data_IF_604874551196
#
_entry.id   IF_604874551196
#
_cell.length_a   1.000
_cell.length_b   1.000
_cell.length_c   1.000
_cell.angle_alpha   90.00
_cell.angle_beta   90.00
_cell.angle_gamma   90.00
#
_symmetry.space_group_name_H-M   'P 1'
#
loop_
_entity.id
_entity.type
_entity.pdbx_description
1 polymer ?
#
# COMPACT_ATOMS: atom_id res chain seq x y z
N UNK A 1 -38.65 23.81 7.47
CA UNK A 1 -38.49 22.88 6.31
C UNK A 1 -36.89 22.65 6.12
N UNK A 2 -35.96 21.26 6.72
CA UNK A 2 -34.84 21.12 6.37
C UNK A 2 -34.52 21.61 5.24
N UNK A 3 -32.95 21.43 5.14
CA UNK A 3 -32.05 21.26 3.46
C UNK A 3 -31.92 19.73 3.80
N UNK A 4 -32.28 18.81 2.89
CA UNK A 4 -31.79 17.32 3.11
C UNK A 4 -30.22 16.74 2.94
N UNK A 5 -30.24 16.24 4.58
CA UNK A 5 -28.51 15.62 4.56
C UNK A 5 -27.76 15.13 3.51
N UNK A 6 -28.33 14.59 2.70
CA UNK A 6 -27.69 14.37 1.39
C UNK A 6 -26.95 15.43 0.51
N UNK A 7 -27.97 16.66 0.45
CA UNK A 7 -27.72 17.96 -0.25
C UNK A 7 -26.27 18.78 0.41
N UNK A 8 -26.43 18.55 2.12
CA UNK A 8 -25.28 19.52 2.36
C UNK A 8 -23.84 18.78 2.36
N UNK A 9 -23.58 17.11 2.42
CA UNK A 9 -22.88 16.28 2.53
C UNK A 9 -22.26 16.45 1.24
N UNK A 10 -23.58 16.35 -0.09
CA UNK A 10 -22.84 17.13 -1.79
C UNK A 10 -22.28 17.89 -1.58
N UNK A 11 -22.05 19.13 -1.16
CA UNK A 11 -21.11 20.19 -1.04
C UNK A 11 -19.85 19.94 -1.01
N UNK A 12 -19.13 19.06 0.01
CA UNK A 12 -18.05 18.53 0.02
C UNK A 12 -17.74 16.83 -0.54
N UNK A 13 -17.35 17.19 -1.95
CA UNK A 13 -17.40 15.92 -2.65
C UNK A 13 -15.73 14.89 -2.08
N UNK A 14 -14.91 15.63 -2.24
CA UNK A 14 -13.72 15.12 -1.70
C UNK A 14 -13.71 14.01 -0.14
N UNK A 15 -15.04 14.48 0.28
CA UNK A 15 -14.90 13.48 1.91
C UNK A 15 -16.28 12.37 1.59
N UNK A 16 -17.11 13.21 0.91
CA UNK A 16 -18.63 12.66 0.69
C UNK A 16 -18.37 12.70 -0.96
N UNK A 17 -18.23 11.12 -1.43
CA UNK A 17 -17.97 10.92 -2.77
C UNK A 17 -18.92 10.75 -3.18
N UNK A 18 -19.82 10.85 -4.74
CA UNK A 18 -21.51 10.71 -5.08
C UNK A 18 -22.15 9.40 -4.70
N UNK A 19 -21.37 8.35 -4.50
CA UNK A 19 -22.16 7.26 -4.03
C UNK A 19 -22.25 7.03 -2.92
N UNK A 20 -21.20 7.99 -1.18
CA UNK A 20 -22.12 7.87 -0.37
C UNK A 20 -22.97 8.79 -0.19
N UNK A 21 -23.22 10.04 -1.17
CA UNK A 21 -24.35 10.98 -1.03
C UNK A 21 -25.36 10.31 -1.58
N UNK A 22 -25.24 9.21 -2.77
CA UNK A 22 -26.50 8.90 -3.24
C UNK A 22 -27.24 7.72 -2.04
N UNK A 23 -26.68 6.95 -1.70
CA UNK A 23 -27.06 6.09 -0.26
C UNK A 23 -27.59 6.83 0.86
N UNK A 24 -26.69 7.94 1.19
CA UNK A 24 -27.31 8.99 2.12
C UNK A 24 -29.02 9.49 1.62
N UNK A 25 -29.28 9.89 0.16
CA UNK A 25 -30.20 10.52 -0.06
C UNK A 25 -31.59 9.33 -0.15
N UNK A 26 -31.14 8.00 -0.41
CA UNK A 26 -31.92 6.90 -0.13
C UNK A 26 -32.37 6.54 1.10
N UNK A 27 -31.52 6.40 2.16
CA UNK A 27 -31.62 6.45 3.48
C UNK A 27 -32.76 7.32 4.21
N UNK A 28 -32.35 8.87 3.54
CA UNK A 28 -33.13 10.21 3.89
C UNK A 28 -34.47 9.61 3.53
N UNK A 29 -34.77 9.48 2.11
CA UNK A 29 -35.96 9.29 1.57
C UNK A 29 -36.80 8.64 2.22
N UNK A 30 -36.31 7.05 2.58
CA UNK A 30 -37.30 6.15 3.28
C UNK A 30 -37.16 5.83 4.40
N UNK A 31 -36.82 7.16 5.00
CA UNK A 31 -36.76 7.09 6.12
C UNK A 31 -35.82 5.96 7.27
N UNK A 32 -34.51 5.97 6.77
CA UNK A 32 -33.76 4.22 7.07
C UNK A 32 -32.00 4.45 7.20
N UNK A 33 -31.51 6.22 7.46
CA UNK A 33 -30.80 6.86 7.68
C UNK A 33 -29.41 6.40 8.40
N UNK A 34 -30.59 5.34 9.72
CA UNK A 34 -29.36 4.46 10.79
C UNK A 34 -29.04 3.35 9.75
N UNK A 35 -29.76 2.59 8.92
CA UNK A 35 -29.87 1.44 8.55
C UNK A 35 -28.40 1.72 7.51
N UNK A 36 -29.05 2.96 6.91
CA UNK A 36 -28.06 3.64 5.37
C UNK A 36 -26.28 4.23 6.23
N UNK A 37 -26.36 4.23 7.66
CA UNK A 37 -24.73 4.92 8.43
C UNK A 37 -24.35 3.73 8.72
N UNK A 38 -24.86 2.61 9.22
CA UNK A 38 -24.69 1.53 9.55
C UNK A 38 -23.57 0.98 8.41
N UNK A 39 -24.52 0.26 7.13
CA UNK A 39 -23.73 -0.01 6.29
C UNK A 39 -22.69 0.47 5.32
N UNK A 40 -22.46 2.05 5.33
CA UNK A 40 -21.31 2.75 5.64
C UNK A 40 -19.97 3.00 6.30
N UNK A 41 -20.57 2.47 7.52
CA UNK A 41 -19.34 2.20 8.53
C UNK A 41 -18.49 0.94 8.46
N UNK A 42 -19.33 -0.28 8.75
CA UNK A 42 -19.14 -1.60 7.54
C UNK A 42 -17.88 -1.17 6.24
N UNK A 43 -19.00 -0.77 5.62
CA UNK A 43 -18.31 -0.86 4.21
C UNK A 43 -16.92 0.12 4.12
N UNK A 44 -16.55 1.54 5.11
CA UNK A 44 -15.10 1.81 5.24
C UNK A 44 -14.36 0.97 5.84
N UNK A 45 -14.57 0.53 7.34
CA UNK A 45 -14.22 -0.47 7.91
C UNK A 45 -13.63 -1.83 6.79
N UNK A 46 -14.30 -2.47 5.99
CA UNK A 46 -13.48 -3.62 5.58
C UNK A 46 -12.62 -2.55 4.59
N UNK A 47 -13.01 -1.16 3.86
CA UNK A 47 -12.22 -0.87 2.88
C UNK A 47 -10.79 -0.58 3.64
N UNK A 48 -10.56 -0.54 4.68
CA UNK A 48 -9.42 -0.03 5.30
C UNK A 48 -8.98 -1.19 5.55
N UNK A 49 -9.41 -2.36 6.14
CA UNK A 49 -8.95 -3.62 6.49
C UNK A 49 -8.08 -3.65 5.20
N UNK A 50 -8.57 -4.26 3.79
CA UNK A 50 -8.35 -4.91 2.56
C UNK A 50 -7.16 -3.58 2.41
N UNK A 51 -7.31 -2.55 2.52
CA UNK A 51 -6.13 -1.62 2.38
C UNK A 51 -4.94 -2.06 2.97
N UNK A 52 -5.01 -1.73 4.66
CA UNK A 52 -4.01 -2.30 5.46
C UNK A 52 -3.42 -3.99 5.21
N UNK A 53 -4.30 -4.49 4.93
CA UNK A 53 -3.75 -6.15 4.42
C UNK A 53 -3.17 -6.16 3.20
N UNK A 54 -3.55 -5.13 2.06
CA UNK A 54 -2.36 -5.41 0.80
C UNK A 54 -1.19 -4.23 0.86
N UNK A 55 -1.17 -3.39 2.21
CA UNK A 55 0.34 -2.74 2.09
C UNK A 55 1.22 -3.51 2.41
N UNK A 56 1.19 -4.70 3.73
CA UNK A 56 2.47 -5.55 3.41
C UNK A 56 2.67 -6.24 2.26
N UNK A 57 1.86 -6.86 1.32
CA UNK A 57 2.31 -7.80 0.29
C UNK A 57 2.30 -6.50 -0.72
N UNK A 58 2.46 -5.77 -0.99
CA UNK A 58 3.37 -4.29 -1.71
C UNK A 58 4.75 -4.29 -1.46
N UNK A 59 5.06 -4.53 0.21
CA UNK A 59 6.30 -4.01 0.53
C UNK A 59 7.45 -5.23 0.39
N UNK A 60 6.69 -6.41 0.72
CA UNK A 60 7.83 -7.70 0.36
C UNK A 60 8.76 -7.82 -0.65
N UNK A 61 8.36 -7.70 -1.94
CA UNK A 61 8.92 -7.43 -3.02
C UNK A 61 10.04 -6.11 -3.15
N UNK A 62 10.03 -5.45 -2.31
CA UNK A 62 10.97 -4.37 -2.45
C UNK A 62 12.12 -4.45 -1.34
N UNK A 63 11.41 -5.12 -0.23
CA UNK A 63 12.73 -5.72 1.08
C UNK A 63 13.38 -7.01 0.36
N UNK A 64 13.01 -7.74 -0.67
CA UNK A 64 13.60 -8.78 -1.48
C UNK A 64 14.89 -8.22 -2.36
N UNK A 65 14.46 -7.39 -3.26
CA UNK A 65 15.44 -6.53 -4.36
C UNK A 65 15.89 -6.10 -3.32
N UNK A 66 16.00 -5.21 -2.35
CA UNK A 66 17.02 -4.40 -1.65
C UNK A 66 18.07 -5.95 -0.88
N UNK A 67 17.55 -6.70 -0.34
CA UNK A 67 18.35 -7.70 0.21
C UNK A 67 19.12 -8.06 -0.82
N UNK A 68 18.88 -8.43 -1.80
CA UNK A 68 19.38 -8.63 -2.84
C UNK A 68 20.76 -8.24 -3.50
N UNK A 69 20.16 -6.80 -3.40
CA UNK A 69 21.44 -5.82 -3.87
C UNK A 69 22.68 -5.66 -2.52
N UNK A 70 21.96 -5.66 -1.92
CA UNK A 70 23.04 -5.87 -0.25
C UNK A 70 23.98 -7.04 -0.50
N UNK A 71 23.50 -8.08 -0.62
CA UNK A 71 23.69 -9.14 -0.48
C UNK A 71 24.76 -9.60 -1.77
N UNK A 72 24.45 -8.73 -2.94
CA UNK A 72 25.32 -8.87 -4.24
C UNK A 72 26.30 -8.16 -4.06
N UNK A 73 26.17 -6.90 -3.51
CA UNK A 73 27.37 -6.03 -3.41
C UNK A 73 28.86 -6.38 -2.33
N UNK A 74 28.02 -6.69 -1.07
CA UNK A 74 29.18 -7.65 0.22
C UNK A 74 29.55 -8.85 -0.99
N UNK A 75 28.75 -9.66 -1.98
CA UNK A 75 29.66 -11.01 -2.75
C UNK A 75 31.12 -10.13 -3.10
N UNK A 76 30.56 -9.26 -3.85
CA UNK A 76 31.44 -8.64 -5.44
C UNK A 76 32.61 -7.94 -4.15
N UNK A 77 32.40 -7.82 -3.34
CA UNK A 77 33.16 -6.82 -2.49
C UNK A 77 34.37 -8.08 -2.08
N UNK A 78 33.68 -9.20 -1.60
CA UNK A 78 34.51 -9.99 -0.96
C UNK A 78 35.31 -10.99 -2.05
N UNK A 79 34.64 -11.30 -3.19
CA UNK A 79 35.27 -11.99 -4.34
C UNK A 79 36.11 -11.33 -5.42
N UNK A 80 36.27 -9.94 -5.52
CA UNK A 80 37.32 -9.30 -6.15
C UNK A 80 38.30 -9.69 -5.30
N UNK A 81 39.23 -9.04 -4.47
CA UNK A 81 40.28 -9.36 -3.61
C UNK A 81 40.99 -10.67 -3.50
N UNK A 82 39.95 -11.59 -3.57
CA UNK A 82 40.40 -13.11 -3.62
C UNK A 82 40.73 -13.52 -4.97
N UNK A 83 39.85 -12.98 -6.14
CA UNK A 83 40.53 -12.90 -7.43
C UNK A 83 42.19 -12.51 -7.54
N UNK A 84 42.15 -11.09 -7.31
CA UNK A 84 43.54 -10.32 -6.90
C UNK A 84 44.85 -11.38 -6.31
N UNK A 85 44.12 -11.81 -4.97
CA UNK A 85 45.13 -12.92 -4.57
C UNK A 85 45.95 -13.85 -5.10
N UNK A 86 44.73 -14.67 -6.16
CA UNK A 86 45.29 -16.07 -6.76
C UNK A 86 45.80 -15.43 -8.22
N UNK A 87 45.15 -14.91 -8.99
CA UNK A 87 46.20 -14.12 -9.74
C UNK A 87 47.67 -14.00 -9.38
N UNK A 88 47.89 -12.75 -8.53
CA UNK A 88 49.28 -12.77 -7.88
C UNK A 88 50.32 -13.84 -7.41
N UNK A 89 49.94 -14.80 -6.67
CA UNK A 89 49.90 -16.01 -6.58
C UNK A 89 50.53 -17.20 -7.62
N UNK A 90 49.57 -16.79 -8.98
CA UNK A 90 49.87 -17.53 -10.33
C UNK A 90 50.86 -16.97 -10.68
N UNK A 91 51.40 -15.89 -10.70
CA UNK A 91 52.55 -15.14 -11.29
C UNK A 91 53.73 -15.38 -11.02
N UNK A 92 53.92 -15.75 -9.87
CA UNK A 92 54.82 -15.92 -8.79
C UNK A 92 55.77 -17.24 -9.06
N UNK A 93 54.80 -18.39 -9.84
CA UNK A 93 55.58 -19.93 -10.22
C UNK A 93 56.09 -19.95 -11.38
N UNK A 94 56.30 -19.04 -12.38
CA UNK A 94 56.69 -18.75 -13.40
C UNK A 94 58.27 -18.03 -13.30
N UNK A 95 58.66 -17.22 -12.50
CA UNK A 95 60.41 -16.87 -12.14
C UNK A 95 61.11 -17.53 -11.46
#
# INVERSE_FOLDING_TARGET
SGVPLATILGQYPKLFPKNVTALVAVGEQSGKLEETFTYLSTYYENEVEVQTKRLPTLLEPVILVLIGVVVGFIALAVIAPIYELTSGISKGKDT
#
